data_IF_403417772791
#
_entry.id   IF_403417772791
#
_cell.length_a   1.000
_cell.length_b   1.000
_cell.length_c   1.000
_cell.angle_alpha   90.00
_cell.angle_beta   90.00
_cell.angle_gamma   90.00
#
_symmetry.space_group_name_H-M   'P 1'
#
loop_
_entity.id
_entity.type
_entity.pdbx_description
1 polymer ?
#
# COMPACT_ATOMS: atom_id res chain seq x y z
N UNK A 1 -23.34 24.42 16.36
CA UNK A 1 -24.25 24.13 15.54
C UNK A 1 -25.63 23.87 15.83
N UNK A 2 -26.24 23.87 15.29
CA UNK A 2 -28.19 23.47 15.77
C UNK A 2 -28.43 21.79 14.99
N UNK A 3 -28.88 20.88 15.56
CA UNK A 3 -29.72 20.17 14.87
C UNK A 3 -30.17 20.21 13.32
N UNK A 4 -30.87 21.21 13.54
CA UNK A 4 -31.57 21.66 12.36
C UNK A 4 -30.79 21.94 10.63
N UNK A 5 -29.47 22.95 11.89
CA UNK A 5 -28.62 23.47 10.57
C UNK A 5 -28.01 21.83 10.39
N UNK A 6 -27.58 21.34 11.19
CA UNK A 6 -26.86 19.89 10.30
C UNK A 6 -28.06 19.08 9.44
N UNK A 7 -28.96 18.84 9.83
CA UNK A 7 -30.10 18.15 8.70
C UNK A 7 -29.98 19.01 7.07
N UNK A 8 -30.19 19.94 7.37
CA UNK A 8 -29.80 21.14 6.30
C UNK A 8 -28.63 20.48 6.07
N UNK A 9 -27.38 20.43 6.20
CA UNK A 9 -26.01 19.97 5.78
C UNK A 9 -26.48 18.82 5.14
N UNK A 10 -26.85 17.83 5.62
CA UNK A 10 -27.30 16.29 5.09
C UNK A 10 -28.22 16.48 4.11
N UNK A 11 -29.16 17.74 3.60
CA UNK A 11 -30.14 17.31 2.91
C UNK A 11 -29.41 18.04 1.47
N UNK A 12 -27.73 18.96 1.70
CA UNK A 12 -27.16 18.96 0.74
C UNK A 12 -26.26 18.15 0.69
N UNK A 13 -25.95 17.42 0.84
CA UNK A 13 -25.04 16.23 0.56
C UNK A 13 -25.96 15.27 -0.27
N UNK A 14 -27.44 14.98 0.77
CA UNK A 14 -28.20 14.40 -0.49
C UNK A 14 -28.49 14.45 -2.04
N UNK A 15 -28.23 15.60 -1.87
CA UNK A 15 -28.29 16.17 -3.54
C UNK A 15 -27.38 16.18 -4.49
N UNK A 16 -26.23 16.05 -3.68
CA UNK A 16 -24.97 15.71 -4.44
C UNK A 16 -25.18 14.56 -5.30
N UNK A 17 -25.52 13.07 -4.45
CA UNK A 17 -25.73 11.83 -4.32
C UNK A 17 -26.80 11.71 -5.34
N UNK A 18 -27.53 12.56 -5.37
CA UNK A 18 -28.89 12.28 -6.75
C UNK A 18 -28.42 13.55 -7.82
N UNK A 19 -27.34 14.38 -7.96
CA UNK A 19 -26.56 14.42 -9.05
C UNK A 19 -26.09 13.33 -9.47
N UNK A 20 -25.36 12.35 -8.64
CA UNK A 20 -24.87 10.96 -9.32
C UNK A 20 -25.75 9.69 -9.82
N UNK A 21 -26.97 9.72 -9.17
CA UNK A 21 -28.03 8.70 -9.78
C UNK A 21 -28.38 9.39 -11.30
N UNK A 22 -28.45 10.85 -11.19
CA UNK A 22 -29.19 11.07 -12.40
C UNK A 22 -27.92 11.41 -13.24
N UNK A 23 -26.45 11.30 -13.56
CA UNK A 23 -25.39 10.64 -14.26
C UNK A 23 -25.55 9.34 -14.48
N UNK A 24 -25.98 8.41 -13.74
CA UNK A 24 -26.41 7.10 -14.06
C UNK A 24 -27.31 6.61 -14.87
N UNK A 25 -27.92 7.55 -14.66
CA UNK A 25 -29.77 7.76 -15.51
C UNK A 25 -29.24 7.74 -16.98
N UNK A 26 -28.28 8.76 -17.20
CA UNK A 26 -28.18 9.23 -18.36
C UNK A 26 -27.20 8.35 -19.03
N UNK A 27 -26.16 7.61 -18.59
CA UNK A 27 -25.21 6.44 -19.12
C UNK A 27 -26.02 5.71 -19.83
N UNK A 28 -27.05 4.92 -18.54
CA UNK A 28 -27.83 3.82 -18.93
C UNK A 28 -28.36 3.93 -20.21
N UNK A 29 -28.68 5.37 -20.49
CA UNK A 29 -29.18 5.32 -21.88
C UNK A 29 -28.29 5.84 -22.90
N UNK A 30 -27.11 5.95 -22.72
CA UNK A 30 -26.10 6.48 -23.64
C UNK A 30 -24.88 6.18 -22.83
N UNK A 31 -24.41 5.08 -23.27
CA UNK A 31 -23.14 4.27 -22.43
C UNK A 31 -21.45 4.81 -23.25
N UNK A 32 -21.97 5.14 -24.44
CA UNK A 32 -20.81 5.92 -25.15
C UNK A 32 -20.16 6.98 -24.97
N UNK A 33 -21.39 8.12 -24.12
CA UNK A 33 -21.11 9.24 -23.71
C UNK A 33 -20.07 9.17 -22.57
N UNK A 34 -19.14 8.15 -22.05
CA UNK A 34 -18.73 8.47 -20.66
C UNK A 34 -17.13 7.51 -20.96
N UNK A 35 -16.20 8.26 -20.29
CA UNK A 35 -15.10 7.70 -20.15
C UNK A 35 -15.26 6.88 -18.70
N UNK A 36 -14.02 6.26 -19.06
CA UNK A 36 -13.36 5.74 -17.54
C UNK A 36 -12.82 6.40 -16.30
N UNK A 37 -12.18 7.15 -17.05
CA UNK A 37 -11.98 8.38 -15.99
C UNK A 37 -12.46 8.76 -15.24
N UNK A 38 -13.48 9.64 -15.90
CA UNK A 38 -14.93 10.55 -15.60
C UNK A 38 -15.59 9.21 -14.44
N UNK A 39 -15.65 8.07 -14.39
CA UNK A 39 -16.25 7.19 -13.68
C UNK A 39 -15.61 7.27 -12.67
N UNK A 40 -14.45 7.32 -12.38
CA UNK A 40 -13.25 7.10 -11.70
C UNK A 40 -13.06 8.32 -10.59
N UNK A 41 -13.27 9.40 -11.05
CA UNK A 41 -13.97 10.49 -10.34
C UNK A 41 -15.05 10.55 -9.62
N UNK A 42 -15.98 10.00 -10.49
CA UNK A 42 -17.35 10.21 -10.00
C UNK A 42 -17.66 9.31 -8.68
N UNK A 43 -16.60 7.74 -9.05
CA UNK A 43 -16.68 7.25 -7.61
C UNK A 43 -16.05 7.88 -6.47
N UNK A 44 -14.96 8.49 -6.74
CA UNK A 44 -13.99 9.03 -5.84
C UNK A 44 -14.73 10.27 -4.98
N UNK A 45 -15.34 10.99 -5.75
CA UNK A 45 -16.52 11.73 -5.21
C UNK A 45 -17.83 11.36 -4.39
N UNK A 46 -18.41 10.12 -4.74
CA UNK A 46 -19.23 9.44 -4.05
C UNK A 46 -18.70 8.74 -2.71
N UNK A 47 -17.51 8.34 -2.84
CA UNK A 47 -17.33 8.28 -1.50
C UNK A 47 -16.70 8.68 -0.41
N UNK A 48 -16.31 10.31 -0.85
CA UNK A 48 -15.99 11.69 -0.22
C UNK A 48 -17.55 12.05 0.50
N UNK A 49 -18.50 12.28 -0.59
CA UNK A 49 -20.46 12.75 0.06
C UNK A 49 -20.85 11.93 0.83
N UNK A 50 -20.43 10.49 0.79
CA UNK A 50 -20.47 9.60 1.85
C UNK A 50 -20.28 9.00 3.14
N UNK A 51 -18.64 9.49 3.09
CA UNK A 51 -18.13 9.83 4.70
C UNK A 51 -18.27 11.67 4.89
N UNK A 52 -18.60 12.36 4.59
CA UNK A 52 -19.51 13.64 4.85
C UNK A 52 -20.74 13.39 5.86
N UNK A 53 -21.39 12.66 5.36
CA UNK A 53 -22.86 12.22 5.22
C UNK A 53 -23.02 11.55 6.63
N UNK A 54 -22.01 10.35 6.80
CA UNK A 54 -22.00 9.78 8.14
C UNK A 54 -21.16 10.39 8.90
N UNK A 55 -20.43 11.77 9.12
CA UNK A 55 -19.98 12.70 9.78
C UNK A 55 -21.01 13.69 10.46
N UNK A 56 -21.84 14.12 9.67
CA UNK A 56 -23.28 14.45 10.38
C UNK A 56 -23.89 13.98 10.99
N UNK A 57 -24.17 12.66 10.40
CA UNK A 57 -25.53 12.16 11.01
C UNK A 57 -24.63 11.30 12.88
N UNK A 58 -23.63 11.26 12.44
CA UNK A 58 -22.73 11.12 14.22
C UNK A 58 -23.15 12.65 14.31
N UNK A 59 -22.46 13.52 14.23
CA UNK A 59 -22.60 14.80 14.74
C UNK A 59 -24.22 15.35 15.05
N UNK A 60 -25.62 15.07 14.29
CA UNK A 60 -26.32 14.90 14.49
C UNK A 60 -26.98 14.22 15.91
N UNK A 61 -26.65 13.00 16.00
CA UNK A 61 -27.06 11.33 17.05
C UNK A 61 -26.10 12.33 18.12
N UNK A 62 -24.86 13.12 18.38
CA UNK A 62 -24.36 14.02 19.44
C UNK A 62 -24.76 15.38 20.21
N UNK A 63 -26.20 15.54 19.27
CA UNK A 63 -26.62 16.98 19.38
C UNK A 63 -28.20 16.88 20.04
N UNK A 64 -29.03 15.30 19.63
CA UNK A 64 -30.02 14.99 19.50
C UNK A 64 -29.53 14.32 21.62
N UNK A 65 -30.61 14.20 22.23
CA UNK A 65 -30.49 13.21 23.57
C UNK A 65 -30.89 12.22 23.31
N UNK A 66 -30.53 10.98 24.19
CA UNK A 66 -30.60 9.36 23.83
C UNK A 66 -32.74 9.12 23.64
N UNK A 67 -33.02 10.00 24.52
CA UNK A 67 -34.74 9.91 24.19
C UNK A 67 -35.13 10.81 23.32
N UNK A 68 -34.86 11.52 22.47
CA UNK A 68 -34.91 12.38 21.04
C UNK A 68 -34.62 11.20 20.14
N UNK A 69 -34.41 10.47 20.32
CA UNK A 69 -33.67 9.61 18.52
C UNK A 69 -34.94 9.45 17.90
N UNK A 70 -34.72 10.24 16.70
CA UNK A 70 -35.29 10.99 16.02
C UNK A 70 -35.57 9.25 14.71
N UNK A 71 -36.37 8.83 14.72
CA UNK A 71 -36.83 7.53 13.68
C UNK A 71 -36.86 8.37 12.17
N UNK A 72 -37.31 9.46 12.43
CA UNK A 72 -36.72 10.48 10.83
C UNK A 72 -35.70 10.42 10.25
N UNK A 73 -34.61 10.72 11.31
CA UNK A 73 -32.89 10.66 11.07
C UNK A 73 -32.55 9.22 10.53
N UNK A 74 -32.61 8.11 11.54
CA UNK A 74 -32.13 6.61 11.00
C UNK A 74 -33.23 6.62 9.77
N UNK A 75 -33.79 6.48 9.57
CA UNK A 75 -34.38 6.23 8.25
C UNK A 75 -34.27 6.81 7.46
N UNK A 76 -33.62 8.46 7.33
CA UNK A 76 -33.14 8.73 6.30
C UNK A 76 -31.59 8.54 5.81
N UNK A 77 -30.65 8.29 7.00
CA UNK A 77 -29.76 7.52 7.13
C UNK A 77 -29.56 6.14 6.09
N UNK A 78 -30.50 5.32 6.51
CA UNK A 78 -31.00 3.76 5.88
C UNK A 78 -31.09 4.21 4.09
N UNK A 79 -31.73 4.71 4.36
CA UNK A 79 -32.20 5.25 2.70
C UNK A 79 -30.82 6.15 1.95
N UNK A 80 -30.39 6.92 2.57
CA UNK A 80 -29.06 7.05 1.88
C UNK A 80 -28.18 6.42 1.29
N UNK A 81 -27.78 5.27 2.86
CA UNK A 81 -26.41 4.24 2.45
C UNK A 81 -27.13 3.35 1.96
N UNK A 82 -28.75 2.73 1.14
CA UNK A 82 -29.24 2.03 -0.07
C UNK A 82 -28.93 2.38 -0.89
N UNK A 83 -28.95 4.08 -1.26
CA UNK A 83 -29.01 4.62 -2.46
C UNK A 83 -27.45 4.35 -3.12
N UNK A 84 -26.65 5.32 -2.04
CA UNK A 84 -24.96 5.07 -2.12
C UNK A 84 -24.60 3.93 -2.77
N UNK A 85 -24.88 2.71 -2.08
CA UNK A 85 -24.26 1.56 -2.34
C UNK A 85 -24.89 0.91 -3.83
N UNK A 86 -26.55 1.06 -3.89
CA UNK A 86 -26.82 0.76 -5.78
C UNK A 86 -26.17 2.06 -6.60
N UNK A 87 -25.57 3.35 -5.95
CA UNK A 87 -24.66 4.00 -7.11
C UNK A 87 -23.44 3.72 -7.16
N UNK A 88 -22.61 3.48 -6.41
CA UNK A 88 -21.66 2.51 -6.48
C UNK A 88 -21.16 1.54 -6.78
N UNK A 89 -22.51 0.46 -6.90
CA UNK A 89 -22.34 -0.84 -7.51
C UNK A 89 -22.34 -0.74 -9.29
N UNK A 90 -23.44 0.36 -9.67
CA UNK A 90 -23.89 0.47 -10.70
C UNK A 90 -22.84 0.97 -11.07
N UNK A 91 -21.46 2.11 -10.82
CA UNK A 91 -20.43 2.83 -11.22
C UNK A 91 -19.36 1.66 -11.40
N UNK A 92 -19.27 1.04 -10.42
CA UNK A 92 -18.43 -0.31 -10.50
C UNK A 92 -18.31 -1.37 -11.61
N UNK A 93 -19.71 -1.59 -12.12
CA UNK A 93 -20.04 -2.43 -13.09
C UNK A 93 -19.75 -1.85 -14.11
N UNK A 94 -20.02 -0.82 -14.55
CA UNK A 94 -19.80 0.10 -15.60
C UNK A 94 -18.12 0.51 -16.07
N UNK A 95 -17.43 0.60 -14.53
CA UNK A 95 -16.34 0.36 -15.22
C UNK A 95 -15.60 -1.09 -15.52
N UNK A 96 -16.31 -2.29 -15.02
CA UNK A 96 -15.73 -3.57 -15.43
C UNK A 96 -16.09 -3.83 -16.39
N UNK A 97 -17.25 -3.35 -17.14
CA UNK A 97 -17.94 -3.52 -18.46
C UNK A 97 -16.97 -2.57 -19.57
N UNK A 98 -16.53 -1.29 -19.36
CA UNK A 98 -15.45 -0.87 -19.94
C UNK A 98 -14.04 -1.30 -19.96
N UNK A 99 -13.75 -2.13 -19.39
CA UNK A 99 -12.69 -2.88 -19.31
C UNK A 99 -12.61 -4.12 -20.45
N UNK A 100 -12.18 -3.69 -21.54
CA UNK A 100 -12.35 -5.06 -22.64
C UNK A 100 -12.64 -6.80 -22.51
N UNK A 101 -13.52 -7.20 -22.32
CA UNK A 101 -13.94 -8.40 -22.18
C UNK A 101 -13.00 -9.25 -22.55
N UNK A 102 -11.61 -9.75 -22.25
CA UNK A 102 -11.35 -11.01 -23.14
C UNK A 102 -12.13 -12.27 -23.01
N UNK A 103 -12.48 -11.66 -24.30
CA UNK A 103 -13.26 -13.33 -24.96
C UNK A 103 -13.05 -13.69 -26.17
N UNK A 104 -11.65 -14.27 -27.28
CA UNK A 104 -11.84 -14.48 -27.63
C UNK A 104 -12.48 -14.37 -29.72
N UNK A 105 -11.11 -14.18 -30.12
CA UNK A 105 -10.49 -14.44 -31.27
C UNK A 105 -8.97 -14.32 -31.37
N UNK A 106 -8.41 -14.75 -32.30
CA UNK A 106 -7.22 -15.09 -32.19
C UNK A 106 -6.21 -13.51 -32.80
N UNK A 107 -5.23 -12.66 -32.38
CA UNK A 107 -4.06 -12.35 -32.94
C UNK A 107 -3.80 -11.33 -32.11
N UNK A 108 -2.49 -11.36 -31.81
CA UNK A 108 -1.35 -9.95 -31.09
C UNK A 108 -1.55 -9.47 -29.99
N UNK A 109 -0.76 -9.97 -29.32
CA UNK A 109 -0.05 -8.84 -27.78
C UNK A 109 -0.34 -8.67 -26.54
N UNK A 110 0.25 -9.54 -25.28
CA UNK A 110 0.69 -9.46 -24.11
C UNK A 110 0.03 -8.67 -23.02
N UNK A 111 -0.76 -8.51 -22.85
CA UNK A 111 -1.46 -7.86 -21.81
C UNK A 111 -2.52 -8.66 -20.91
N UNK A 112 -2.52 -10.53 -20.92
CA UNK A 112 -3.85 -10.64 -19.90
C UNK A 112 -3.16 -11.83 -18.96
N UNK A 113 -1.81 -11.62 -18.59
CA UNK A 113 -1.17 -12.55 -17.96
C UNK A 113 -1.08 -11.83 -16.86
N UNK A 114 -0.70 -10.47 -16.60
CA UNK A 114 -0.59 -10.17 -15.00
C UNK A 114 -1.94 -9.37 -14.46
N UNK A 115 -3.31 -9.50 -15.04
CA UNK A 115 -4.80 -9.46 -14.50
C UNK A 115 -5.03 -10.73 -13.61
N UNK A 116 -4.74 -12.12 -14.36
CA UNK A 116 -5.23 -13.23 -13.98
C UNK A 116 -4.28 -13.55 -12.17
N UNK A 117 -3.30 -13.19 -12.38
CA UNK A 117 -2.57 -13.17 -11.10
C UNK A 117 -2.54 -12.66 -10.29
N UNK A 118 -2.62 -11.50 -10.08
CA UNK A 118 -3.26 -11.02 -9.42
C UNK A 118 -4.39 -10.78 -8.99
N UNK A 119 -5.54 -11.42 -9.92
CA UNK A 119 -6.82 -11.63 -9.08
C UNK A 119 -6.98 -13.25 -7.95
N UNK A 120 -5.75 -13.84 -8.95
CA UNK A 120 -5.53 -15.01 -7.93
C UNK A 120 -4.46 -14.53 -6.56
N UNK A 121 -3.59 -13.70 -6.70
CA UNK A 121 -2.74 -13.18 -5.29
C UNK A 121 -3.89 -12.53 -4.59
N UNK A 122 -5.08 -11.52 -4.98
CA UNK A 122 -5.83 -10.75 -4.20
C UNK A 122 -7.11 -12.03 -3.46
N UNK A 123 -7.11 -13.03 -4.53
CA UNK A 123 -8.10 -13.88 -3.64
C UNK A 123 -7.56 -14.98 -2.40
N UNK A 124 -5.95 -15.12 -3.03
CA UNK A 124 -5.37 -15.79 -2.05
C UNK A 124 -5.35 -14.97 -0.50
N UNK A 125 -4.83 -13.19 -0.90
CA UNK A 125 -5.11 -12.51 0.24
C UNK A 125 -5.70 -12.07 1.01
N UNK A 126 -6.97 -12.36 0.61
CA UNK A 126 -8.50 -11.95 1.48
C UNK A 126 -8.46 -13.59 2.31
N UNK A 127 -8.71 -14.23 1.79
CA UNK A 127 -8.36 -15.99 2.21
C UNK A 127 -6.97 -16.44 3.25
N UNK A 128 -5.93 -15.68 3.41
CA UNK A 128 -5.31 -15.33 3.90
C UNK A 128 -5.29 -14.54 5.22
N UNK A 129 -6.58 -13.57 5.21
CA UNK A 129 -6.90 -12.10 6.34
C UNK A 129 -8.18 -12.92 7.07
N UNK A 130 -9.06 -13.69 6.12
CA UNK A 130 -9.80 -14.37 7.09
C UNK A 130 -8.83 -15.66 8.06
N UNK A 131 -8.27 -16.02 7.25
CA UNK A 131 -7.95 -17.32 8.20
C UNK A 131 -6.40 -16.97 9.49
N UNK A 132 -6.62 -15.50 9.63
CA UNK A 132 -5.75 -14.55 10.14
C UNK A 132 -6.53 -13.94 11.17
N UNK A 133 -7.56 -13.46 10.99
CA UNK A 133 -8.76 -13.42 12.04
C UNK A 133 -9.76 -14.43 12.66
N UNK A 134 -9.58 -15.60 12.41
CA UNK A 134 -9.69 -16.82 12.77
C UNK A 134 -8.74 -17.13 14.11
N UNK A 135 -7.15 -16.83 13.84
CA UNK A 135 -6.11 -17.01 14.41
C UNK A 135 -6.03 -16.35 15.69
N UNK A 136 -7.27 -15.31 16.67
CA UNK A 136 -6.80 -14.71 17.81
C UNK A 136 -6.69 -15.43 18.98
N UNK A 137 -6.47 -16.91 19.07
CA UNK A 137 -6.18 -17.74 20.42
C UNK A 137 -5.00 -18.82 20.17
N UNK A 138 -4.83 -19.01 19.00
CA UNK A 138 -3.26 -20.17 19.53
C UNK A 138 -2.09 -20.11 18.71
N UNK A 139 -0.79 -19.57 18.83
CA UNK A 139 -0.12 -19.62 19.33
C UNK A 139 1.19 -19.37 17.70
N UNK A 140 2.11 -18.51 17.96
CA UNK A 140 3.01 -18.41 16.88
C UNK A 140 3.58 -19.08 15.79
N UNK A 141 3.76 -20.51 16.36
CA UNK A 141 3.83 -21.39 15.42
C UNK A 141 3.01 -21.75 14.17
N UNK A 142 1.47 -21.21 14.17
CA UNK A 142 0.34 -21.64 13.11
C UNK A 142 0.78 -20.19 12.08
N UNK A 143 0.80 -19.48 12.13
CA UNK A 143 1.41 -17.99 10.97
C UNK A 143 2.86 -18.99 10.59
N UNK A 144 4.12 -19.53 11.19
CA UNK A 144 5.17 -19.59 10.61
C UNK A 144 5.01 -20.91 9.68
N UNK A 145 3.70 -21.76 10.44
CA UNK A 145 3.78 -22.99 9.19
C UNK A 145 2.66 -22.46 8.16
N UNK A 146 1.63 -21.60 7.92
CA UNK A 146 1.21 -21.10 7.15
C UNK A 146 1.81 -19.95 6.16
N UNK A 147 3.60 -19.25 6.45
CA UNK A 147 4.18 -18.84 5.25
C UNK A 147 5.21 -19.75 5.11
N UNK A 148 5.35 -20.60 5.81
CA UNK A 148 6.35 -21.59 4.97
C UNK A 148 5.38 -22.69 4.05
N UNK A 149 4.12 -22.85 4.25
CA UNK A 149 3.42 -23.62 3.18
C UNK A 149 3.45 -22.67 2.30
N UNK A 150 3.19 -21.18 2.08
CA UNK A 150 3.56 -19.93 0.79
C UNK A 150 4.35 -20.25 -0.04
N UNK A 151 5.47 -20.76 1.42
CA UNK A 151 7.10 -20.87 0.39
C UNK A 151 7.15 -21.92 -0.66
N UNK A 152 6.41 -23.00 0.29
CA UNK A 152 6.23 -24.72 -0.81
C UNK A 152 5.56 -24.47 -1.74
N UNK A 153 4.31 -23.94 -1.51
CA UNK A 153 3.31 -23.63 -3.23
C UNK A 153 3.86 -22.70 -4.08
N UNK A 154 4.76 -21.57 -3.89
CA UNK A 154 5.46 -20.84 -4.59
C UNK A 154 6.43 -21.64 -5.10
N UNK A 155 6.90 -22.67 -4.56
CA UNK A 155 7.84 -23.34 -5.29
C UNK A 155 7.36 -24.15 -6.07
N UNK A 156 6.56 -25.05 -5.77
CA UNK A 156 5.48 -26.36 -6.74
C UNK A 156 5.59 -25.95 -8.01
N UNK A 157 4.62 -24.21 -7.78
CA UNK A 157 4.51 -23.42 -9.35
C UNK A 157 5.64 -23.29 -10.40
N UNK A 158 6.75 -23.15 -9.81
CA UNK A 158 8.04 -22.72 -10.41
C UNK A 158 8.32 -24.03 -11.32
N UNK A 159 7.81 -25.62 -10.47
CA UNK A 159 8.53 -26.71 -11.02
C UNK A 159 8.01 -27.76 -12.72
N UNK A 160 6.72 -27.42 -12.14
CA UNK A 160 5.71 -27.90 -13.26
C UNK A 160 5.69 -27.04 -15.09
N UNK A 161 7.11 -27.17 -15.19
CA UNK A 161 7.17 -26.76 -16.57
C UNK A 161 8.46 -26.93 -17.29
N UNK A 162 8.48 -28.00 -17.71
CA UNK A 162 9.52 -28.73 -18.75
C UNK A 162 9.16 -28.83 -20.05
N UNK A 163 9.43 -27.95 -20.81
CA UNK A 163 8.85 -28.30 -22.32
C UNK A 163 8.63 -26.78 -23.80
N UNK A 164 9.69 -26.68 -24.00
CA UNK A 164 9.83 -25.86 -25.07
C UNK A 164 10.13 -23.88 -24.73
N UNK A 165 10.73 -23.29 -25.85
CA UNK A 165 11.94 -22.50 -25.69
C UNK A 165 10.71 -20.97 -25.03
N UNK A 166 11.58 -20.51 -23.38
CA UNK A 166 10.65 -19.61 -23.05
C UNK A 166 11.04 -18.08 -23.31
N UNK A 167 10.47 -17.75 -23.26
CA UNK A 167 10.77 -16.02 -23.54
C UNK A 167 10.89 -15.85 -22.12
N UNK A 168 11.92 -14.59 -22.09
CA UNK A 168 12.15 -14.17 -20.65
C UNK A 168 11.00 -14.70 -19.54
N UNK A 169 11.08 -15.16 -18.30
CA UNK A 169 10.64 -15.53 -17.22
C UNK A 169 10.80 -14.29 -16.91
N UNK A 170 9.88 -12.82 -16.57
CA UNK A 170 9.57 -11.55 -15.74
C UNK A 170 9.65 -12.80 -14.04
N UNK A 171 10.29 -13.30 -13.64
CA UNK A 171 10.29 -13.14 -11.85
C UNK A 171 10.12 -11.84 -11.45
N UNK A 172 8.29 -11.31 -10.82
CA UNK A 172 8.09 -10.78 -10.17
C UNK A 172 9.15 -10.43 -9.07
N UNK A 173 9.52 -9.59 -8.95
CA UNK A 173 10.77 -9.67 -7.61
C UNK A 173 9.67 -9.86 -6.35
N UNK A 174 10.12 -10.62 -5.56
CA UNK A 174 9.85 -10.55 -4.23
C UNK A 174 10.07 -9.37 -3.57
N UNK A 175 9.01 -8.68 -3.17
CA UNK A 175 9.52 -7.14 -2.36
C UNK A 175 10.28 -7.62 -1.43
N UNK A 176 11.56 -7.08 -1.96
CA UNK A 176 12.62 -7.28 -0.44
C UNK A 176 12.67 -5.85 -0.21
N UNK A 177 12.41 -6.35 1.01
CA UNK A 177 12.58 -5.24 2.08
C UNK A 177 14.21 -4.95 1.61
N UNK A 178 14.51 -3.29 1.80
CA UNK A 178 15.64 -2.61 1.19
C UNK A 178 16.45 -3.55 2.65
N UNK A 179 17.56 -3.85 2.82
CA UNK A 179 18.34 -4.63 3.75
C UNK A 179 19.36 -3.39 4.22
N UNK A 180 19.45 -3.25 5.43
CA UNK A 180 20.00 -2.26 5.78
C UNK A 180 21.50 -3.20 6.74
N UNK A 181 22.51 -3.37 6.36
CA UNK A 181 23.53 -3.75 7.18
C UNK A 181 24.33 -3.54 8.32
N UNK A 182 24.60 -1.35 8.16
CA UNK A 182 25.02 -0.97 9.17
C UNK A 182 26.17 0.09 8.58
N UNK A 183 25.80 -0.13 7.21
CA UNK A 183 26.97 0.86 6.14
C UNK A 183 26.03 2.76 6.53
N UNK A 184 26.67 3.46 7.37
CA UNK A 184 26.41 5.16 7.80
C UNK A 184 25.63 5.60 6.39
N UNK A 185 27.14 4.89 5.19
CA UNK A 185 26.49 5.49 4.15
C UNK A 185 25.35 5.43 3.36
N UNK A 186 24.23 4.58 3.45
CA UNK A 186 23.34 4.00 3.25
C UNK A 186 22.39 4.33 4.06
N UNK A 187 22.63 5.09 5.07
CA UNK A 187 21.35 4.92 6.18
C UNK A 187 20.60 6.01 5.77
N UNK A 188 20.71 7.33 4.76
CA UNK A 188 19.43 7.99 4.69
C UNK A 188 18.56 7.55 3.60
N UNK A 189 19.16 6.80 2.53
CA UNK A 189 18.05 6.22 1.60
C UNK A 189 17.68 4.81 2.25
N UNK A 190 17.79 4.13 2.88
CA UNK A 190 17.15 3.04 3.82
C UNK A 190 16.32 4.10 4.70
N UNK A 191 16.65 4.53 5.25
CA UNK A 191 15.85 5.27 6.18
C UNK A 191 14.22 5.39 5.57
N UNK A 192 14.19 6.70 4.68
CA UNK A 192 13.48 7.58 3.77
C UNK A 192 12.52 6.21 2.88
N UNK A 193 13.19 5.32 2.85
CA UNK A 193 12.63 3.95 2.03
C UNK A 193 11.50 3.59 2.84
N UNK A 194 12.20 2.82 4.08
CA UNK A 194 12.09 2.36 5.49
C UNK A 194 10.30 3.21 5.50
N UNK A 195 10.89 4.44 5.84
CA UNK A 195 9.32 5.50 6.29
C UNK A 195 8.75 5.58 5.65
N UNK A 196 8.39 5.22 4.52
CA UNK A 196 7.95 5.41 3.03
C UNK A 196 6.98 4.26 2.73
N UNK A 197 7.21 3.07 2.93
CA UNK A 197 7.11 1.57 2.97
C UNK A 197 6.14 1.14 4.09
N UNK A 198 6.34 1.39 5.38
CA UNK A 198 6.80 0.72 6.91
C UNK A 198 5.78 1.60 7.85
N UNK A 199 6.68 2.69 7.52
CA UNK A 199 6.72 3.78 9.33
C UNK A 199 4.59 4.56 8.88
N UNK A 200 5.09 5.25 7.41
CA UNK A 200 3.65 5.70 6.89
C UNK A 200 2.70 4.93 6.84
N UNK A 201 2.63 3.29 7.07
CA UNK A 201 1.57 2.89 6.45
C UNK A 201 0.59 2.22 8.00
N UNK A 202 -0.44 1.87 8.02
CA UNK A 202 -1.82 1.81 8.76
C UNK A 202 -1.02 0.11 9.33
N UNK A 203 -0.15 -0.17 9.87
CA UNK A 203 0.34 -1.48 10.42
C UNK A 203 0.58 -1.25 11.73
N UNK A 204 0.69 -2.45 12.76
CA UNK A 204 0.66 -2.15 13.84
C UNK A 204 2.13 -1.89 14.40
N UNK A 205 2.28 -1.49 15.66
CA UNK A 205 3.92 -0.83 15.79
C UNK A 205 4.58 -2.11 16.50
N UNK A 206 3.72 -3.35 16.34
CA UNK A 206 4.50 -4.57 16.87
C UNK A 206 5.01 -5.40 15.14
N UNK A 207 3.85 -5.18 13.90
CA UNK A 207 4.04 -5.42 12.59
C UNK A 207 4.94 -4.90 12.13
N UNK A 208 5.54 -3.59 12.24
CA UNK A 208 6.00 -2.19 12.21
C UNK A 208 7.49 -2.43 12.36
N UNK A 209 7.57 -3.33 13.64
CA UNK A 209 8.92 -3.77 14.55
C UNK A 209 9.44 -5.12 13.91
N UNK A 210 8.66 -6.01 13.55
CA UNK A 210 9.05 -7.34 12.72
C UNK A 210 9.60 -7.08 11.35
N UNK A 211 8.73 -6.02 11.05
CA UNK A 211 9.60 -5.89 9.49
C UNK A 211 10.75 -5.10 10.05
N UNK A 212 11.20 -4.21 10.53
CA UNK A 212 12.37 -3.44 11.03
C UNK A 212 13.73 -4.57 10.98
N UNK A 213 13.37 -5.64 12.06
CA UNK A 213 13.87 -6.74 12.41
C UNK A 213 14.88 -7.31 10.99
N UNK A 214 13.45 -8.12 10.33
CA UNK A 214 13.59 -8.41 9.36
C UNK A 214 14.19 -7.48 8.19
N UNK A 215 14.15 -6.63 8.13
CA UNK A 215 15.02 -5.52 7.29
C UNK A 215 16.05 -5.02 7.94
N UNK A 216 16.68 -5.69 8.73
CA UNK A 216 18.57 -5.51 9.62
C UNK A 216 19.34 -6.43 9.06
N UNK A 217 20.13 -6.38 9.10
CA UNK A 217 21.51 -7.45 9.25
C UNK A 217 22.53 -6.82 9.28
N UNK A 218 23.68 -7.57 9.81
CA UNK A 218 24.97 -7.18 10.56
C UNK A 218 24.59 -6.65 11.68
N UNK A 219 25.94 -5.48 11.56
CA UNK A 219 25.81 -4.62 12.64
C UNK A 219 24.66 -3.62 12.64
N UNK A 220 24.09 -3.75 12.20
CA UNK A 220 22.44 -3.14 11.88
C UNK A 220 21.48 -3.86 13.14
N UNK A 221 21.58 -4.93 12.70
CA UNK A 221 20.70 -5.91 13.44
C UNK A 221 20.84 -6.43 14.82
N UNK A 222 22.01 -6.22 14.98
CA UNK A 222 22.68 -6.52 16.43
C UNK A 222 22.18 -5.00 17.59
N UNK A 223 22.25 -3.87 17.19
CA UNK A 223 22.10 -2.81 17.73
C UNK A 223 20.25 -3.07 18.33
N UNK A 224 19.57 -3.47 17.94
CA UNK A 224 17.85 -3.92 18.22
C UNK A 224 17.73 -5.37 18.13
N UNK A 225 18.87 -6.48 18.62
CA UNK A 225 18.72 -7.51 18.67
C UNK A 225 18.55 -7.80 20.60
N UNK A 226 18.73 -6.88 21.36
CA UNK A 226 18.45 -6.79 22.64
C UNK A 226 16.93 -6.09 23.14
N UNK A 227 16.57 -5.60 22.30
CA UNK A 227 15.20 -4.89 22.34
C UNK A 227 13.98 -6.29 21.95
N UNK A 228 12.97 -6.92 22.47
CA UNK A 228 12.27 -7.71 22.53
C UNK A 228 10.98 -6.55 21.22
N UNK A 229 10.17 -7.63 20.45
CA UNK A 229 9.56 -7.10 19.67
C UNK A 229 7.85 -6.91 20.74
N UNK A 230 7.96 -5.85 20.80
CA UNK A 230 6.13 -5.32 21.49
C UNK A 230 6.31 -3.84 20.92
N UNK A 231 4.86 -3.62 20.97
CA UNK A 231 4.35 -2.29 20.13
C UNK A 231 5.29 -0.82 20.99
N UNK A 232 5.12 -0.81 22.45
CA UNK A 232 6.15 0.33 22.93
C UNK A 232 7.79 0.32 22.67
N UNK A 233 8.14 -0.54 22.19
CA UNK A 233 9.93 -1.22 22.22
C UNK A 233 9.85 -0.70 20.39
N UNK A 234 9.40 -0.18 19.38
CA UNK A 234 9.42 -0.36 17.99
C UNK A 234 10.06 1.43 17.90
N UNK A 235 9.13 2.52 18.63
CA UNK A 235 10.01 3.66 18.79
C UNK A 235 10.88 3.79 19.19
N UNK A 236 11.48 2.99 20.16
CA UNK A 236 12.90 2.75 20.72
C UNK A 236 13.69 2.20 20.31
N UNK A 237 13.28 1.52 19.23
CA UNK A 237 14.29 0.53 18.23
C UNK A 237 14.51 1.30 17.28
N UNK A 238 13.55 1.75 16.87
CA UNK A 238 13.73 3.24 15.49
C UNK A 238 14.60 4.16 16.11
N UNK A 239 14.33 4.92 17.28
CA UNK A 239 15.48 5.96 17.48
C UNK A 239 16.58 4.95 18.01
N UNK A 240 16.97 4.42 18.35
CA UNK A 240 18.36 3.89 18.68
C UNK A 240 19.18 3.36 17.64
N UNK A 241 18.44 3.63 16.36
CA UNK A 241 18.90 3.03 14.84
C UNK A 241 18.87 4.79 14.27
N UNK A 242 18.35 5.53 14.31
CA UNK A 242 17.97 6.89 14.26
C UNK A 242 19.71 7.63 14.70
N UNK A 243 19.67 7.49 16.10
CA UNK A 243 20.71 7.93 16.82
C UNK A 243 22.06 7.55 16.65
N UNK A 244 22.32 6.25 16.22
CA UNK A 244 23.73 5.36 15.66
C UNK A 244 24.15 6.09 14.64
N UNK A 245 23.04 5.87 13.41
CA UNK A 245 23.35 6.13 11.99
C UNK A 245 22.63 7.28 11.59
N UNK A 246 21.78 8.21 12.26
CA UNK A 246 21.67 9.35 11.39
C UNK A 246 21.87 10.78 11.95
N UNK A 247 23.65 10.55 12.04
CA UNK A 247 24.54 11.67 12.38
C UNK A 247 25.17 12.39 11.23
N UNK A 248 24.48 13.33 10.44
CA UNK A 248 24.93 14.16 9.42
C UNK A 248 26.63 14.61 9.53
N UNK A 249 27.18 14.79 10.16
CA UNK A 249 28.62 15.10 10.52
C UNK A 249 29.15 13.77 10.36
N UNK A 250 28.90 12.98 10.62
CA UNK A 250 29.83 11.33 10.49
C UNK A 250 29.69 11.00 9.23
N UNK A 251 28.43 11.23 8.59
CA UNK A 251 28.00 10.78 7.21
C UNK A 251 28.50 11.35 6.50
N UNK A 252 28.67 13.21 6.55
CA UNK A 252 29.51 13.59 5.44
C UNK A 252 31.38 13.23 5.71
N UNK A 253 31.55 13.08 7.06
CA UNK A 253 33.29 13.06 7.13
C UNK A 253 33.53 11.65 6.95
N UNK A 254 32.53 10.37 6.39
CA UNK A 254 33.07 9.03 6.12
C UNK A 254 32.84 9.49 4.11
N UNK A 255 31.94 10.35 4.22
CA UNK A 255 32.02 10.43 2.22
C UNK A 255 33.50 11.14 2.17
N UNK A 256 33.80 11.94 2.77
CA UNK A 256 34.73 12.80 2.44
C UNK A 256 36.04 11.82 2.79
N UNK A 257 36.10 10.65 3.54
CA UNK A 257 37.09 10.20 3.85
C UNK A 257 37.22 9.08 2.62
N UNK A 258 36.29 8.31 2.52
CA UNK A 258 35.84 7.56 0.90
C UNK A 258 36.36 7.97 -0.38
N UNK A 259 36.02 9.94 -0.38
CA UNK A 259 36.69 10.34 -1.69
C UNK A 259 38.82 10.57 -1.48
N UNK A 260 39.17 10.34 -0.12
CA UNK A 260 40.24 10.39 -0.22
C UNK A 260 41.13 8.71 -0.11
N UNK A 261 40.25 8.22 0.13
CA UNK A 261 40.37 6.66 0.02
C UNK A 261 39.76 6.16 -1.89
N UNK A 262 40.36 6.54 -2.26
CA UNK A 262 39.86 6.37 -3.97
C UNK A 262 40.46 5.42 -4.12
N UNK A 263 39.96 3.69 -5.09
CA UNK A 263 40.43 2.91 -4.88
C UNK A 263 41.50 3.41 -6.53
N UNK A 264 42.74 2.25 -6.28
CA UNK A 264 43.64 2.48 -7.15
C UNK A 264 43.21 2.11 -8.28
N UNK A 265 42.90 2.57 -9.42
CA UNK A 265 42.83 2.06 -10.71
C UNK A 265 44.29 1.39 -11.40
N UNK A 266 44.15 0.25 -11.05
CA UNK A 266 45.76 -0.28 -11.65
C UNK A 266 46.09 -0.58 -13.25
N UNK A 267 44.63 -0.54 -13.80
CA UNK A 267 44.62 -0.23 -15.37
C UNK A 267 43.92 1.05 -16.15
N UNK A 268 43.87 1.99 -17.10
CA UNK A 268 43.46 2.73 -17.40
C UNK A 268 42.36 1.95 -18.91
N UNK A 269 41.27 2.30 -18.18
CA UNK A 269 39.83 2.02 -19.06
C UNK A 269 39.05 2.76 -19.12
N UNK A 270 38.44 2.60 -19.99
CA UNK A 270 37.49 3.73 -19.75
C UNK A 270 36.37 3.12 -19.05
N UNK A 271 36.07 2.16 -18.55
CA UNK A 271 34.99 1.61 -17.74
C UNK A 271 35.55 1.87 -16.52
N UNK A 272 36.98 1.86 -15.93
CA UNK A 272 37.44 2.19 -14.72
C UNK A 272 37.48 3.82 -14.65
N UNK A 273 37.48 4.44 -15.85
CA UNK A 273 37.99 5.97 -15.16
C UNK A 273 36.04 6.14 -15.17
N UNK A 274 34.94 5.51 -16.22
CA UNK A 274 33.31 5.78 -15.35
C UNK A 274 33.10 5.44 -14.27
N UNK A 275 34.05 3.89 -13.89
CA UNK A 275 33.63 3.81 -12.21
C UNK A 275 34.33 4.86 -10.95
N UNK A 276 35.41 5.14 -11.72
CA UNK A 276 35.99 5.86 -10.67
C UNK A 276 34.88 7.36 -10.47
N UNK A 277 34.58 7.92 -11.88
CA UNK A 277 33.90 9.35 -11.65
C UNK A 277 32.21 8.97 -11.14
N UNK A 278 31.81 8.12 -11.02
CA UNK A 278 30.59 7.50 -10.38
C UNK A 278 30.50 7.47 -9.20
N UNK A 279 32.01 6.57 -8.50
CA UNK A 279 32.42 6.81 -7.08
C UNK A 279 32.63 8.03 -6.37
N UNK A 280 33.39 9.11 -7.28
CA UNK A 280 33.36 10.31 -6.68
C UNK A 280 32.05 10.88 -6.53
N UNK A 281 31.21 10.96 -8.03
CA UNK A 281 29.80 11.78 -7.92
C UNK A 281 28.84 11.11 -6.70
N UNK A 282 29.09 9.53 -6.56
CA UNK A 282 27.94 9.23 -5.40
C UNK A 282 28.61 9.91 -4.10
N UNK A 283 29.87 10.22 -3.95
CA UNK A 283 30.14 10.90 -2.07
C UNK A 283 29.54 12.41 -2.39
N UNK A 284 30.15 13.13 -3.62
CA UNK A 284 30.29 14.68 -3.91
C UNK A 284 28.13 15.15 -4.03
N UNK A 285 27.51 14.22 -4.13
CA UNK A 285 26.16 14.58 -3.86
C UNK A 285 25.66 14.63 -2.42
N UNK A 286 25.85 13.99 -1.74
CA UNK A 286 25.73 13.92 -0.19
C UNK A 286 26.62 14.85 0.35
N UNK A 287 27.75 15.52 0.20
CA UNK A 287 28.58 16.64 0.79
C UNK A 287 27.64 18.01 0.67
#
# INVERSE_FOLDING_TARGET
MTAEQLRRQRGAIKAKLTATENFLNRIKNDPESTTKEEIELRLHSLEEIHGKFQAIAQQISTVISEDESNERDVSEETEFDDRYLAARASLIKMLEELQPTAQATTSGGSQTSENVLARILEQQMILMRQLTEQTNNTSNDALTRILEHQGQMLERLSVQSTGTPREPHVKLPILKLPTFNGAIEEWKRYADTFKTLIHDSDLSNVQKHQYLVGSLSGAAAKVIESIEISDQNYTVAWELLKKRYEDDKVIRKRHIQCLFELPRVPRESAGAIQDLVDHVQKHLRVL
#
